data_IF_235917311752
#
_entry.id   IF_235917311752
#
_cell.length_a   1.000
_cell.length_b   1.000
_cell.length_c   1.000
_cell.angle_alpha   90.00
_cell.angle_beta   90.00
_cell.angle_gamma   90.00
#
_symmetry.space_group_name_H-M   'P 1'
#
loop_
_entity.id
_entity.type
_entity.pdbx_description
1 polymer ?
#
# COMPACT_ATOMS: atom_id res chain seq x y z
N UNK A 1 39.21 17.25 26.13
CA UNK A 1 38.67 15.57 25.83
C UNK A 1 39.12 14.53 27.04
N UNK A 2 39.62 14.81 28.01
CA UNK A 2 40.04 14.03 29.28
C UNK A 2 38.82 13.79 30.23
N UNK A 3 37.71 15.18 30.29
CA UNK A 3 37.48 15.70 31.30
C UNK A 3 35.88 14.71 31.07
N UNK A 4 35.37 14.43 29.87
CA UNK A 4 34.30 13.77 29.46
C UNK A 4 34.59 12.47 30.07
N UNK A 5 35.38 12.13 29.97
CA UNK A 5 35.40 10.36 30.44
C UNK A 5 35.29 10.09 31.89
N UNK A 6 35.94 11.14 32.65
CA UNK A 6 35.56 10.86 34.16
C UNK A 6 34.63 10.82 34.94
N UNK A 7 33.09 10.69 33.83
CA UNK A 7 31.83 10.60 34.53
C UNK A 7 31.39 10.07 33.79
N UNK A 8 31.73 9.16 33.00
CA UNK A 8 30.99 7.80 32.44
C UNK A 8 31.64 6.96 33.01
N UNK A 9 30.73 5.92 33.81
CA UNK A 9 31.28 4.66 34.78
C UNK A 9 31.81 3.86 33.49
N UNK A 10 32.24 2.68 34.30
CA UNK A 10 32.90 2.00 33.12
C UNK A 10 31.81 1.60 31.99
N UNK A 11 32.01 0.98 30.58
CA UNK A 11 30.88 0.89 29.41
C UNK A 11 30.83 -0.44 29.63
N UNK A 12 29.34 0.11 29.75
CA UNK A 12 28.48 -1.77 29.89
C UNK A 12 28.25 -2.36 28.71
N UNK A 13 28.82 -3.37 28.18
CA UNK A 13 28.62 -3.99 26.67
C UNK A 13 27.60 -4.54 26.68
N UNK A 14 26.91 -3.91 25.89
CA UNK A 14 25.67 -5.09 25.15
C UNK A 14 25.67 -5.63 23.90
N UNK A 15 25.82 -6.70 24.30
CA UNK A 15 25.64 -7.79 23.01
C UNK A 15 24.59 -7.55 22.08
N UNK A 16 24.31 -7.37 21.01
CA UNK A 16 22.91 -7.85 19.87
C UNK A 16 22.91 -9.34 19.89
N UNK A 17 21.54 -9.79 20.55
CA UNK A 17 20.89 -10.78 20.44
C UNK A 17 21.35 -11.76 18.68
N UNK A 18 20.21 -10.93 18.28
CA UNK A 18 19.80 -11.21 17.14
C UNK A 18 21.12 -10.82 16.03
N UNK A 19 21.18 -10.94 14.98
CA UNK A 19 21.38 -11.09 13.60
C UNK A 19 20.53 -9.93 13.00
N UNK A 20 21.01 -8.24 12.84
CA UNK A 20 19.81 -7.44 12.05
C UNK A 20 20.31 -6.29 11.57
N UNK A 21 19.60 -5.40 11.37
CA UNK A 21 20.01 -4.46 10.78
C UNK A 21 19.13 -3.16 12.33
N UNK A 22 20.69 -2.46 12.46
CA UNK A 22 20.79 -1.46 13.79
C UNK A 22 20.02 -0.62 13.34
N UNK A 23 18.82 0.20 13.51
CA UNK A 23 18.18 1.50 13.11
C UNK A 23 18.20 2.40 14.48
N UNK A 24 18.95 3.37 14.20
CA UNK A 24 19.40 4.50 15.37
C UNK A 24 17.95 5.39 15.77
N UNK A 25 17.78 5.62 17.24
CA UNK A 25 16.55 6.02 17.74
C UNK A 25 15.56 7.44 17.50
N UNK A 26 16.74 8.20 16.36
CA UNK A 26 16.46 9.90 15.83
C UNK A 26 14.98 9.25 15.24
N UNK A 27 13.81 9.68 15.61
CA UNK A 27 12.90 9.91 15.01
C UNK A 27 11.75 8.91 14.63
N UNK A 28 12.35 7.37 15.12
CA UNK A 28 11.38 6.35 14.37
C UNK A 28 10.44 6.25 16.41
N UNK A 29 9.49 6.43 16.74
CA UNK A 29 8.80 6.54 18.04
C UNK A 29 8.16 4.94 17.74
N UNK A 30 8.78 4.54 18.74
CA UNK A 30 8.50 2.98 19.12
C UNK A 30 6.73 3.12 19.33
N UNK A 31 6.10 2.24 18.93
CA UNK A 31 4.80 2.05 18.85
C UNK A 31 4.42 1.60 20.21
N UNK A 32 4.24 1.92 20.67
CA UNK A 32 3.40 0.85 22.12
C UNK A 32 2.70 -0.54 22.08
N UNK A 33 2.44 -0.25 20.88
CA UNK A 33 1.60 -1.84 20.89
C UNK A 33 2.69 -2.72 20.08
N UNK A 34 2.87 -3.80 20.35
CA UNK A 34 3.59 -5.36 19.68
C UNK A 34 3.03 -5.68 18.22
N UNK A 35 3.62 -5.87 17.57
CA UNK A 35 3.12 -6.39 16.17
C UNK A 35 1.64 -7.55 16.07
N UNK A 36 1.94 -8.43 16.87
CA UNK A 36 0.69 -8.89 17.52
C UNK A 36 -0.60 -8.13 17.74
N UNK A 37 -0.33 -7.38 18.63
CA UNK A 37 -1.61 -6.44 18.81
C UNK A 37 -1.93 -6.03 17.76
N UNK A 38 -1.10 -5.25 17.15
CA UNK A 38 -1.72 -4.47 15.84
C UNK A 38 -2.22 -5.35 14.37
N UNK A 39 -1.37 -6.49 14.60
CA UNK A 39 -2.38 -7.45 13.83
C UNK A 39 -3.61 -8.23 14.09
N UNK A 40 -3.71 -8.30 15.58
CA UNK A 40 -5.12 -8.60 15.84
C UNK A 40 -6.83 -6.93 15.95
N UNK A 41 -6.14 -6.00 15.17
CA UNK A 41 -7.11 -4.99 15.15
C UNK A 41 -8.31 -5.27 14.21
N UNK A 42 -9.04 -4.96 14.76
CA UNK A 42 -10.28 -4.39 13.60
C UNK A 42 -10.36 -3.30 12.88
N UNK A 43 -10.84 -3.26 11.96
CA UNK A 43 -10.70 -2.22 10.86
C UNK A 43 -10.99 -0.81 11.36
N UNK A 44 -11.74 -0.79 12.58
CA UNK A 44 -12.55 0.32 13.22
C UNK A 44 -11.03 0.62 14.15
N UNK A 45 -10.72 -0.43 14.93
CA UNK A 45 -9.60 -0.18 16.23
C UNK A 45 -8.33 0.14 15.33
N UNK A 46 -8.48 -0.01 14.59
CA UNK A 46 -6.98 0.49 13.54
C UNK A 46 -6.98 1.56 13.03
N UNK A 47 -8.11 2.05 12.49
CA UNK A 47 -8.53 3.18 11.93
C UNK A 47 -8.02 4.53 13.52
N UNK A 48 -8.74 4.07 14.75
CA UNK A 48 -8.92 5.14 15.49
C UNK A 48 -7.25 5.06 16.13
N UNK A 49 -6.70 3.59 16.09
CA UNK A 49 -5.27 3.89 16.79
C UNK A 49 -4.66 4.72 15.61
N UNK A 50 -4.74 4.85 14.16
CA UNK A 50 -3.66 5.47 13.21
C UNK A 50 -4.25 7.52 13.18
N UNK A 51 -5.76 7.30 13.91
CA UNK A 51 -5.79 8.53 14.08
C UNK A 51 -5.30 9.08 15.46
N UNK A 52 -5.12 8.57 16.52
CA UNK A 52 -4.62 9.01 17.32
C UNK A 52 -3.02 9.64 17.71
N UNK A 53 -2.59 10.28 18.23
CA UNK A 53 -0.78 10.80 18.77
C UNK A 53 -0.37 9.84 18.68
N UNK A 54 0.88 9.75 17.92
CA UNK A 54 2.07 8.13 18.24
C UNK A 54 2.50 8.80 19.30
N UNK A 55 2.67 7.93 20.58
CA UNK A 55 3.42 7.63 22.02
C UNK A 55 4.27 7.61 21.38
N UNK A 56 5.68 8.60 21.47
CA UNK A 56 7.01 8.18 20.98
C UNK A 56 7.61 7.93 22.34
N UNK A 57 7.98 6.66 22.79
CA UNK A 57 8.86 6.29 23.95
C UNK A 57 10.50 5.90 23.78
N UNK A 58 10.87 6.78 23.79
CA UNK A 58 12.02 7.26 23.82
C UNK A 58 13.27 6.76 24.65
N UNK A 59 12.50 7.19 26.08
CA UNK A 59 13.60 7.43 27.06
C UNK A 59 14.37 5.71 27.37
N UNK A 60 15.53 6.45 27.01
CA UNK A 60 16.94 4.88 26.95
C UNK A 60 17.17 3.93 25.95
N UNK A 61 16.52 4.55 25.12
CA UNK A 61 16.50 3.81 23.89
C UNK A 61 17.38 4.41 22.71
N UNK A 62 18.77 3.33 22.46
CA UNK A 62 19.69 3.95 21.71
C UNK A 62 19.29 3.88 20.43
N UNK A 63 18.26 3.21 19.47
CA UNK A 63 17.92 2.19 18.67
C UNK A 63 17.17 0.79 18.87
N UNK A 64 16.69 0.49 17.48
CA UNK A 64 15.79 -0.70 17.23
C UNK A 64 16.40 -2.09 16.53
N UNK A 65 16.87 -2.95 16.82
CA UNK A 65 17.27 -4.02 15.86
C UNK A 65 16.25 -4.78 15.18
N UNK A 66 16.28 -4.91 13.65
CA UNK A 66 15.19 -5.80 12.97
C UNK A 66 15.70 -6.57 12.68
N UNK A 67 15.53 -7.69 13.13
CA UNK A 67 15.73 -9.35 12.33
C UNK A 67 15.15 -9.34 11.29
N UNK A 68 15.70 -10.37 10.38
CA UNK A 68 14.83 -11.44 9.59
C UNK A 68 14.54 -10.05 7.86
N UNK A 69 13.97 -10.72 7.21
CA UNK A 69 13.93 -9.87 5.95
C UNK A 69 12.31 -9.39 5.12
N UNK A 70 11.45 -10.50 6.62
CA UNK A 70 10.58 -10.32 6.05
C UNK A 70 9.09 -9.01 6.89
N UNK A 71 8.87 -8.02 6.47
CA UNK A 71 8.43 -6.97 7.17
C UNK A 71 6.85 -7.30 6.45
N UNK A 72 5.65 -7.12 7.70
CA UNK A 72 3.86 -6.96 7.29
C UNK A 72 3.46 -5.09 7.71
N UNK A 73 3.06 -4.94 6.21
CA UNK A 73 2.03 -3.72 6.67
C UNK A 73 0.82 -3.87 6.67
N UNK A 74 0.39 -3.33 8.13
CA UNK A 74 -1.19 -3.13 8.10
C UNK A 74 -1.62 -1.82 7.73
N UNK A 75 -2.74 -1.86 6.91
CA UNK A 75 -3.56 -0.93 6.44
C UNK A 75 -5.14 -0.79 6.75
N UNK A 76 -5.56 0.31 6.37
CA UNK A 76 -7.21 0.68 6.74
C UNK A 76 -7.32 1.38 5.17
N UNK A 77 -8.56 0.99 4.62
CA UNK A 77 -8.75 1.73 3.37
C UNK A 77 -10.66 1.61 3.26
N UNK A 78 -10.90 1.97 2.51
CA UNK A 78 -12.38 2.25 2.47
C UNK A 78 -12.99 0.78 1.72
N UNK A 79 -13.61 0.10 2.42
CA UNK A 79 -14.52 -1.28 1.65
C UNK A 79 -14.16 -1.58 0.31
N UNK A 80 -14.77 -0.79 -0.67
CA UNK A 80 -14.33 -0.70 -2.17
C UNK A 80 -13.28 -1.03 -2.69
N UNK A 81 -12.49 -0.37 -1.86
CA UNK A 81 -10.72 -0.42 -2.09
C UNK A 81 -10.03 -1.59 -1.73
N UNK A 82 -10.60 -1.81 0.00
CA UNK A 82 -10.18 -3.77 -0.37
C UNK A 82 -10.99 -4.77 -1.03
N UNK A 83 -12.22 -4.66 -1.63
CA UNK A 83 -12.62 -5.61 -2.45
C UNK A 83 -11.42 -5.58 -3.49
N UNK A 84 -10.85 -4.61 -4.11
CA UNK A 84 -9.91 -4.80 -5.62
C UNK A 84 -8.44 -5.84 -4.62
N UNK A 85 -8.46 -5.91 -3.64
CA UNK A 85 -7.12 -6.99 -3.03
C UNK A 85 -7.46 -8.26 -3.00
N UNK A 86 -9.17 -8.44 -3.05
CA UNK A 86 -9.68 -9.96 -3.07
C UNK A 86 -9.52 -10.02 -4.95
N UNK A 87 -9.20 -11.64 -5.20
CA UNK A 87 -9.56 -12.74 -6.32
C UNK A 87 -11.50 -12.38 -6.52
N UNK A 88 -11.48 -12.87 -7.61
CA UNK A 88 -12.96 -13.19 -7.67
C UNK A 88 -13.79 -14.67 -6.88
N UNK A 89 -12.44 -15.26 -6.54
CA UNK A 89 -13.18 -16.37 -5.29
C UNK A 89 -13.20 -15.82 -4.08
N UNK A 90 -13.20 -14.43 -3.51
CA UNK A 90 -13.62 -13.50 -2.73
C UNK A 90 -12.22 -13.57 -1.58
N UNK A 91 -11.04 -14.28 -2.32
CA UNK A 91 -9.61 -14.71 -1.45
C UNK A 91 -8.38 -13.05 -1.84
N UNK A 92 -7.81 -13.21 -0.68
CA UNK A 92 -6.26 -12.55 -0.90
C UNK A 92 -5.55 -12.87 -2.46
N UNK A 93 -5.70 -11.73 -3.01
CA UNK A 93 -4.93 -11.63 -4.11
C UNK A 93 -3.84 -12.73 -4.39
N UNK A 94 -3.37 -13.72 -5.28
CA UNK A 94 -2.02 -14.39 -5.20
C UNK A 94 -1.53 -14.20 -6.08
N UNK A 95 -1.50 -12.69 -6.80
CA UNK A 95 -1.01 -11.93 -7.36
C UNK A 95 0.20 -11.18 -6.76
N UNK A 96 1.57 -10.85 -7.05
CA UNK A 96 2.07 -9.95 -6.26
C UNK A 96 1.44 -8.60 -6.43
N UNK A 97 1.52 -7.75 -5.75
CA UNK A 97 1.28 -6.22 -5.48
C UNK A 97 2.09 -5.07 -5.18
N UNK A 98 2.16 -4.14 -6.03
CA UNK A 98 3.41 -3.70 -5.60
C UNK A 98 2.83 -2.03 -4.61
N UNK A 99 3.97 -1.83 -3.22
CA UNK A 99 3.25 -0.97 -2.20
C UNK A 99 4.72 -0.16 -2.62
N UNK A 100 4.65 1.44 -2.31
CA UNK A 100 5.13 2.54 -2.40
C UNK A 100 4.53 3.37 -1.16
N UNK A 101 5.93 4.55 -1.14
CA UNK A 101 5.12 5.33 -0.03
C UNK A 101 5.47 6.54 -0.16
N UNK A 102 4.61 7.70 -0.75
CA UNK A 102 4.45 8.57 -1.40
C UNK A 102 5.86 9.94 -0.85
N UNK A 103 6.41 10.17 -1.10
CA UNK A 103 7.75 11.00 -0.19
C UNK A 103 8.26 10.84 0.51
N UNK A 104 8.97 9.57 0.39
CA UNK A 104 9.74 8.50 1.03
C UNK A 104 10.16 7.19 0.33
N UNK A 105 9.50 6.50 -0.48
CA UNK A 105 9.56 5.75 -1.30
C UNK A 105 9.27 5.28 -2.53
N UNK A 106 9.36 5.85 -3.74
CA UNK A 106 8.74 6.03 -4.85
C UNK A 106 8.74 4.91 -5.62
N UNK A 107 9.63 4.47 -5.27
CA UNK A 107 10.18 2.81 -6.23
C UNK A 107 9.14 2.05 -5.34
N UNK A 108 8.44 1.34 -5.54
CA UNK A 108 7.56 0.10 -5.27
C UNK A 108 8.37 -1.09 -5.14
N UNK A 109 7.88 -1.79 -4.04
CA UNK A 109 8.49 -3.08 -3.39
C UNK A 109 7.28 -3.88 -4.17
N UNK A 110 7.57 -4.95 -4.55
CA UNK A 110 6.77 -6.53 -4.70
C UNK A 110 6.47 -6.86 -3.03
N UNK A 111 5.23 -7.05 -3.04
CA UNK A 111 4.47 -7.52 -1.96
C UNK A 111 3.57 -8.40 -1.89
N UNK A 112 2.80 -9.88 -1.11
CA UNK A 112 1.87 -10.38 -0.95
C UNK A 112 1.00 -9.77 -0.15
N UNK A 113 -0.40 -10.32 -0.64
CA UNK A 113 -1.98 -9.56 -0.33
C UNK A 113 -2.05 -11.12 1.10
N UNK A 114 -1.64 -10.67 2.31
CA UNK A 114 -2.07 -11.80 2.87
C UNK A 114 -3.00 -12.22 3.94
N UNK A 115 -3.78 -11.23 4.00
CA UNK A 115 -5.27 -11.05 4.62
C UNK A 115 -5.70 -9.72 4.11
N UNK A 116 -7.08 -9.88 3.91
CA UNK A 116 -7.90 -9.25 3.73
C UNK A 116 -9.33 -9.03 4.53
N UNK A 117 -9.88 -8.05 5.12
CA UNK A 117 -11.10 -7.91 6.19
C UNK A 117 -11.98 -7.25 5.80
N UNK A 118 -13.18 -7.23 5.11
CA UNK A 118 -14.13 -6.55 5.04
C UNK A 118 -15.31 -5.93 5.93
N UNK A 119 -14.75 -5.22 6.69
CA UNK A 119 -16.12 -4.74 7.58
C UNK A 119 -17.60 -4.39 7.23
N UNK A 120 -18.46 -4.43 6.73
CA UNK A 120 -19.52 -3.79 5.80
C UNK A 120 -20.45 -2.80 6.73
N UNK A 121 -20.35 -2.57 8.31
CA UNK A 121 -21.13 -1.74 9.06
C UNK A 121 -20.31 -0.68 8.75
N UNK A 122 -19.10 -0.61 8.70
CA UNK A 122 -18.09 0.58 9.06
C UNK A 122 -17.99 1.41 7.97
N UNK A 123 -17.98 0.08 6.64
CA UNK A 123 -17.64 0.37 5.01
C UNK A 123 -16.23 0.69 4.78
N UNK A 124 -15.02 -0.01 6.02
CA UNK A 124 -13.64 0.07 5.83
C UNK A 124 -13.22 -1.56 5.81
N UNK A 125 -12.16 -1.28 5.06
CA UNK A 125 -11.30 -2.53 5.04
C UNK A 125 -9.94 -2.49 5.75
N UNK A 126 -10.07 -3.52 6.45
CA UNK A 126 -8.55 -3.74 6.67
C UNK A 126 -7.51 -4.98 5.81
N UNK A 127 -6.46 -4.53 5.67
CA UNK A 127 -5.54 -5.45 4.73
C UNK A 127 -4.24 -5.79 5.54
N UNK A 128 -3.74 -6.72 5.35
CA UNK A 128 -1.73 -7.02 5.84
C UNK A 128 -1.41 -7.46 4.30
N UNK A 129 -0.32 -6.98 4.11
CA UNK A 129 0.56 -7.34 2.48
C UNK A 129 1.82 -7.49 3.48
N UNK A 130 2.38 -8.34 2.90
CA UNK A 130 4.10 -9.20 3.43
C UNK A 130 4.51 -8.96 1.96
N UNK A 131 6.02 -8.49 2.72
CA UNK A 131 7.06 -8.26 1.65
C UNK A 131 8.42 -8.69 2.39
N UNK A 132 8.88 -9.27 1.10
CA UNK A 132 10.25 -9.66 1.69
C UNK A 132 11.65 -9.32 1.76
N UNK A 133 11.48 -7.49 1.05
CA UNK A 133 12.31 -6.87 0.44
C UNK A 133 12.79 -5.91 1.32
N UNK A 134 13.74 -5.88 2.07
CA UNK A 134 14.07 -4.67 3.05
C UNK A 134 15.25 -4.09 2.58
N UNK A 135 14.80 -2.31 2.43
CA UNK A 135 16.06 -1.39 2.10
C UNK A 135 16.21 -0.49 3.34
N UNK A 136 16.84 0.82 3.12
CA UNK A 136 16.98 1.46 4.09
C UNK A 136 15.99 2.53 4.69
N UNK A 137 15.18 2.62 3.29
CA UNK A 137 14.05 3.28 3.80
C UNK A 137 13.10 2.70 4.17
N UNK A 138 12.53 1.62 3.94
CA UNK A 138 11.72 0.85 5.24
C UNK A 138 11.82 0.81 6.33
N UNK A 139 13.46 0.66 6.75
CA UNK A 139 13.73 0.52 7.99
C UNK A 139 13.17 2.27 8.82
N UNK A 140 13.01 2.80 8.43
CA UNK A 140 12.85 3.86 8.60
C UNK A 140 11.60 4.52 8.76
N UNK A 141 10.83 3.28 8.11
CA UNK A 141 9.26 3.86 8.17
C UNK A 141 8.85 3.33 9.22
N UNK A 142 7.49 3.81 9.98
CA UNK A 142 6.68 4.14 11.10
C UNK A 142 5.00 4.01 10.51
N UNK A 143 4.18 5.03 10.86
CA UNK A 143 3.17 5.20 10.47
C UNK A 143 3.82 6.10 9.04
N UNK A 144 2.69 5.21 7.75
CA UNK A 144 3.37 5.66 6.84
C UNK A 144 2.10 5.73 5.99
N UNK A 145 1.48 6.71 5.04
CA UNK A 145 0.56 6.42 3.99
C UNK A 145 1.20 5.46 2.49
N UNK A 146 0.40 4.29 2.34
CA UNK A 146 0.96 3.39 1.36
C UNK A 146 0.07 3.82 -0.22
N UNK A 147 0.55 3.90 -0.98
CA UNK A 147 0.02 3.48 -2.93
C UNK A 147 0.28 2.11 -2.82
N UNK A 148 -0.84 1.36 -3.21
CA UNK A 148 -1.16 0.01 -3.46
C UNK A 148 -1.67 -0.06 -4.83
N UNK A 149 -0.63 -0.85 -5.62
CA UNK A 149 -1.15 -0.64 -7.33
C UNK A 149 -0.96 -2.58 -7.65
N UNK A 150 -2.16 -2.55 -7.97
CA UNK A 150 -2.13 -3.93 -7.89
C UNK A 150 -2.89 -4.42 -9.93
N UNK A 151 -2.03 -5.11 -10.05
CA UNK A 151 -1.57 -5.36 -11.58
C UNK A 151 -0.58 -4.32 -12.10
N UNK A 152 0.06 -4.89 -13.12
CA UNK A 152 0.71 -4.10 -14.02
C UNK A 152 -0.17 -4.12 -15.27
N UNK A 153 -1.02 -3.02 -15.67
CA UNK A 153 -1.85 -2.56 -16.79
C UNK A 153 -0.46 -2.01 -17.77
N UNK A 154 0.11 -2.96 -19.02
CA UNK A 154 -0.13 -2.79 -20.46
C UNK A 154 -0.53 -2.16 -20.93
N UNK A 155 -0.51 -0.75 -21.71
CA UNK A 155 -1.60 0.07 -22.50
C UNK A 155 -1.34 1.13 -22.96
N UNK A 156 -2.39 1.67 -23.93
CA UNK A 156 -2.04 2.85 -24.66
C UNK A 156 -3.15 3.82 -23.66
N UNK A 157 -2.57 4.92 -22.99
CA UNK A 157 -3.17 5.96 -22.09
C UNK A 157 -3.91 6.82 -23.11
N UNK A 158 -5.45 6.63 -23.13
CA UNK A 158 -6.58 7.64 -23.88
C UNK A 158 -7.03 8.93 -23.16
N UNK A 159 -7.33 9.31 -23.12
CA UNK A 159 -8.27 10.73 -22.28
C UNK A 159 -9.78 9.97 -21.98
N UNK A 160 -10.08 9.86 -21.02
CA UNK A 160 -11.40 9.42 -20.51
C UNK A 160 -12.46 10.42 -21.73
N UNK A 161 -12.05 11.34 -21.88
CA UNK A 161 -13.51 12.10 -22.92
C UNK A 161 -13.40 11.57 -24.25
N UNK A 162 -12.25 10.68 -24.76
CA UNK A 162 -12.12 10.28 -26.07
C UNK A 162 -12.36 8.57 -25.95
N UNK A 163 -12.91 8.30 -25.02
CA UNK A 163 -13.76 6.89 -24.80
C UNK A 163 -15.04 7.06 -25.12
N UNK A 164 -15.34 6.97 -26.06
CA UNK A 164 -16.84 6.12 -26.91
C UNK A 164 -17.52 4.93 -26.34
N UNK A 165 -18.85 5.24 -26.25
CA UNK A 165 -19.45 3.83 -25.80
C UNK A 165 -20.76 3.74 -27.30
N UNK A 166 -20.88 2.16 -28.02
CA UNK A 166 -21.42 2.26 -29.02
C UNK A 166 -22.20 1.00 -28.76
N UNK A 167 -23.67 1.32 -29.21
CA UNK A 167 -24.52 -0.43 -28.84
C UNK A 167 -24.09 -0.99 -29.81
N UNK A 168 -24.64 -2.38 -29.97
CA UNK A 168 -24.33 -3.42 -30.77
C UNK A 168 -24.95 -2.93 -32.01
N UNK A 169 -25.68 -2.09 -32.05
CA UNK A 169 -26.53 -1.50 -33.77
C UNK A 169 -25.52 -0.74 -34.32
N UNK A 170 -24.23 -0.17 -33.73
CA UNK A 170 -23.66 1.00 -34.12
C UNK A 170 -23.81 2.43 -33.79
N UNK A 171 -24.84 2.54 -33.08
CA UNK A 171 -25.56 4.04 -32.83
C UNK A 171 -24.86 4.29 -31.24
N UNK A 172 -24.30 5.64 -31.44
CA UNK A 172 -23.64 6.10 -30.11
C UNK A 172 -24.58 6.25 -29.16
N UNK A 173 -24.15 6.10 -27.82
CA UNK A 173 -24.95 6.44 -26.96
C UNK A 173 -24.72 8.09 -26.50
N UNK A 174 -25.91 8.74 -26.21
CA UNK A 174 -25.71 10.24 -25.59
C UNK A 174 -24.89 10.17 -24.12
N UNK A 175 -25.26 9.53 -23.48
CA UNK A 175 -24.53 9.13 -22.02
C UNK A 175 -23.66 8.36 -21.67
N UNK A 176 -22.80 8.50 -20.98
CA UNK A 176 -22.00 7.50 -19.78
C UNK A 176 -22.68 6.43 -19.46
N UNK A 177 -23.28 5.51 -19.79
CA UNK A 177 -24.46 4.47 -19.34
C UNK A 177 -23.52 3.45 -19.76
N UNK A 178 -22.83 2.94 -18.37
CA UNK A 178 -22.48 1.58 -18.44
C UNK A 178 -23.69 0.34 -18.27
N UNK A 179 -24.33 0.12 -19.19
CA UNK A 179 -24.91 -0.77 -19.59
C UNK A 179 -24.68 -2.15 -20.19
N UNK A 180 -24.95 -3.59 -19.98
CA UNK A 180 -24.82 -4.67 -20.52
C UNK A 180 -24.30 -4.51 -22.02
N UNK A 181 -25.20 -3.66 -22.83
CA UNK A 181 -24.84 -3.88 -24.35
C UNK A 181 -23.90 -2.56 -25.29
N UNK A 182 -23.56 -2.44 -24.41
CA UNK A 182 -22.75 -0.99 -24.79
C UNK A 182 -20.84 -1.39 -24.87
N UNK A 183 -20.35 -1.02 -26.20
CA UNK A 183 -19.03 -1.24 -26.56
C UNK A 183 -18.22 -0.37 -26.21
N UNK A 184 -17.41 -0.32 -25.43
CA UNK A 184 -16.57 1.40 -25.41
C UNK A 184 -15.37 0.85 -26.68
N UNK A 185 -14.96 1.99 -26.76
CA UNK A 185 -13.88 1.92 -27.69
C UNK A 185 -13.80 3.37 -28.06
N UNK A 186 -12.48 3.84 -29.01
CA UNK A 186 -11.83 5.06 -29.59
C UNK A 186 -11.91 5.09 -30.86
N UNK A 187 -12.55 6.30 -31.16
CA UNK A 187 -12.08 6.70 -32.78
C UNK A 187 -10.62 7.19 -32.81
N UNK A 188 -9.81 5.85 -33.95
CA UNK A 188 -8.51 6.39 -34.60
C UNK A 188 -8.65 7.08 -35.87
N UNK A 189 -7.75 7.92 -36.54
CA UNK A 189 -7.78 8.60 -37.48
C UNK A 189 -6.34 7.79 -38.07
N UNK A 190 -7.28 7.37 -39.19
CA UNK A 190 -6.36 6.91 -40.22
C UNK A 190 -6.41 7.16 -41.71
N UNK A 191 -5.34 8.64 -41.94
CA UNK A 191 -5.56 9.04 -42.90
C UNK A 191 -6.86 9.95 -42.90
N UNK A 192 -7.50 10.13 -43.72
CA UNK A 192 -8.74 11.10 -43.62
C UNK A 192 -10.08 10.60 -43.16
N UNK A 193 -9.93 8.69 -42.43
CA UNK A 193 -10.89 8.41 -42.02
C UNK A 193 -10.94 7.85 -40.81
N UNK A 194 -12.09 8.37 -39.75
CA UNK A 194 -11.85 7.89 -38.67
C UNK A 194 -12.78 6.34 -38.46
N UNK A 195 -12.10 5.63 -37.45
CA UNK A 195 -12.41 4.09 -37.68
C UNK A 195 -12.39 4.22 -35.69
N UNK A 196 -13.50 3.68 -35.65
CA UNK A 196 -14.19 3.31 -34.01
C UNK A 196 -12.89 1.38 -33.75
N UNK A 197 -12.41 1.81 -32.97
CA UNK A 197 -11.57 0.92 -32.29
C UNK A 197 -12.51 0.14 -30.56
N UNK A 198 -12.50 -0.61 -31.13
CA UNK A 198 -12.96 -1.45 -29.61
C UNK A 198 -11.46 -1.40 -28.96
N UNK A 199 -11.98 -0.92 -27.23
CA UNK A 199 -11.09 -1.29 -26.08
C UNK A 199 -11.75 -1.93 -25.09
N UNK A 200 -10.50 -2.49 -24.31
CA UNK A 200 -11.13 -3.34 -22.74
C UNK A 200 -10.52 -2.51 -22.19
N UNK A 201 -11.28 -1.33 -21.25
CA UNK A 201 -11.02 -0.54 -20.01
C UNK A 201 -10.03 -0.97 -18.92
N UNK A 202 -9.10 -0.93 -18.61
CA UNK A 202 -8.46 -2.13 -17.55
C UNK A 202 -8.79 -0.99 -15.94
N UNK A 203 -8.86 0.29 -16.44
CA UNK A 203 -8.45 1.36 -15.16
C UNK A 203 -9.41 3.13 -15.65
N UNK A 204 -9.87 3.05 -15.00
CA UNK A 204 -10.93 4.75 -15.53
C UNK A 204 -9.89 5.65 -14.04
N UNK A 205 -9.20 6.14 -14.00
CA UNK A 205 -8.65 7.19 -13.47
C UNK A 205 -9.58 8.39 -12.76
#
# INVERSE_FOLDING_TARGET
AQSVQAHLGSPTQIAAPPTGYFVRASGSGRLNAGADDILALSAQELQGYLDSDPVIALDGCAGKIVAGFTWRYVGVCSAKQGEKLLGQDGKPLRSAVEISFPGRMENGLKATVAEVSIDADSGLARFVLTCNSINGDVLCLNRAAARISVGEHSGLRVPAAAVHYLKEDGTEAETETQGENYVPGVYVKLGNIARFCRIDPVDAD
#
